data_IF_420599448141
#
_entry.id   IF_420599448141
#
_cell.length_a   1.000
_cell.length_b   1.000
_cell.length_c   1.000
_cell.angle_alpha   90.00
_cell.angle_beta   90.00
_cell.angle_gamma   90.00
#
_symmetry.space_group_name_H-M   'P 1'
#
loop_
_entity.id
_entity.type
_entity.pdbx_description
1 polymer ?
#
# COMPACT_ATOMS: atom_id res chain seq x y z
N UNK A 1 -1.86 20.61 5.54
CA UNK A 1 -2.58 18.82 4.74
C UNK A 1 -3.10 18.35 5.92
N UNK A 2 -2.32 18.58 7.40
CA UNK A 2 -2.18 17.55 8.58
C UNK A 2 -3.56 18.35 9.77
N UNK A 3 -4.34 19.17 9.11
CA UNK A 3 -5.49 19.27 9.51
C UNK A 3 -7.01 18.83 9.83
N UNK A 4 -7.15 17.60 10.07
CA UNK A 4 -8.72 17.02 10.82
C UNK A 4 -8.42 15.31 10.60
N UNK A 5 -7.12 14.98 10.69
CA UNK A 5 -7.17 13.41 11.39
C UNK A 5 -7.24 13.37 12.69
N UNK A 6 -8.77 12.39 12.81
CA UNK A 6 -9.34 11.62 13.85
C UNK A 6 -7.72 10.74 14.25
N UNK A 7 -7.24 10.45 15.87
CA UNK A 7 -6.48 9.88 16.31
C UNK A 7 -7.12 8.28 15.83
N UNK A 8 -6.04 7.45 15.32
CA UNK A 8 -6.74 6.50 15.22
C UNK A 8 -6.52 5.36 15.65
N UNK A 9 -6.73 4.71 17.19
CA UNK A 9 -6.37 4.22 17.46
C UNK A 9 -4.96 2.61 17.23
N UNK A 10 -3.88 2.18 17.78
CA UNK A 10 -3.10 1.03 17.42
C UNK A 10 -4.21 -0.01 17.04
N UNK A 11 -4.13 -0.30 16.26
CA UNK A 11 -4.37 -1.62 15.38
C UNK A 11 -3.92 -2.97 15.47
N UNK A 12 -4.20 -3.63 16.08
CA UNK A 12 -3.91 -4.78 16.96
C UNK A 12 -3.57 -6.40 16.58
N UNK A 13 -3.61 -7.25 15.69
CA UNK A 13 -4.01 -8.45 15.20
C UNK A 13 -4.52 -9.31 16.19
N UNK A 14 -5.57 -10.16 15.76
CA UNK A 14 -5.98 -10.68 17.04
C UNK A 14 -4.69 -12.17 16.86
N UNK A 15 -5.29 -13.22 17.77
CA UNK A 15 -4.60 -14.78 18.14
C UNK A 15 -4.06 -15.44 16.84
N UNK A 16 -2.84 -15.60 16.95
CA UNK A 16 -2.57 -16.34 15.23
C UNK A 16 -2.60 -15.53 13.76
N UNK A 17 -2.52 -14.49 13.72
CA UNK A 17 -2.53 -13.57 12.30
C UNK A 17 -0.99 -12.50 12.44
N UNK A 18 -1.12 -12.43 11.17
CA UNK A 18 0.12 -11.55 10.93
C UNK A 18 -0.68 -9.96 10.65
N UNK A 19 0.00 -9.31 10.78
CA UNK A 19 -0.95 -7.78 10.54
C UNK A 19 -0.01 -7.16 9.58
N UNK A 20 -0.41 -7.12 8.08
CA UNK A 20 0.38 -6.81 6.91
C UNK A 20 -0.26 -5.17 6.54
N UNK A 21 0.25 -4.29 5.95
CA UNK A 21 -0.11 -3.17 5.46
C UNK A 21 0.39 -2.83 4.06
N UNK A 22 -0.40 -3.36 3.32
CA UNK A 22 -0.20 -2.99 1.86
C UNK A 22 -1.13 -1.62 1.42
N UNK A 23 -0.08 -1.34 0.11
CA UNK A 23 -0.04 -0.53 -0.49
C UNK A 23 -0.81 -0.75 -2.31
N UNK A 24 -2.61 -0.22 -2.73
CA UNK A 24 -3.01 -0.69 -3.48
C UNK A 24 -2.91 0.86 -4.58
N UNK A 25 -2.85 0.57 -5.96
CA UNK A 25 -2.57 1.54 -6.85
C UNK A 25 -3.14 0.78 -8.48
N UNK A 26 -3.56 2.27 -8.81
CA UNK A 26 -4.63 1.94 -9.82
C UNK A 26 -4.49 3.14 -10.98
N UNK A 27 -4.24 3.15 -12.00
CA UNK A 27 -4.04 4.60 -12.93
C UNK A 27 -4.21 4.28 -14.29
N UNK A 28 -5.23 2.65 -14.55
CA UNK A 28 -5.72 2.38 -15.91
C UNK A 28 -6.84 2.04 -16.04
N UNK A 29 -7.71 2.17 -16.56
CA UNK A 29 -9.49 2.20 -16.77
C UNK A 29 -10.72 2.44 -15.69
N UNK A 30 -11.02 1.96 -15.28
CA UNK A 30 -11.82 2.53 -14.48
C UNK A 30 -11.12 1.91 -12.85
N UNK A 31 -9.99 2.85 -12.25
CA UNK A 31 -9.56 2.73 -11.43
C UNK A 31 -10.01 2.48 -9.85
N UNK A 32 -11.76 3.02 -9.80
CA UNK A 32 -12.00 2.93 -8.95
C UNK A 32 -12.61 1.50 -8.52
N UNK A 33 -13.45 0.95 -9.73
CA UNK A 33 -13.94 0.05 -10.32
C UNK A 33 -12.67 -1.37 -10.00
N UNK A 34 -11.35 -0.96 -10.30
CA UNK A 34 -10.10 -2.21 -10.22
C UNK A 34 -9.88 -2.12 -8.19
N UNK A 35 -9.76 -1.31 -7.72
CA UNK A 35 -9.18 -1.03 -6.46
C UNK A 35 -10.85 -1.77 -5.47
N UNK A 36 -11.85 -1.50 -5.59
CA UNK A 36 -12.96 -2.43 -4.65
C UNK A 36 -13.12 -4.04 -5.38
N UNK A 37 -12.26 -4.42 -6.63
CA UNK A 37 -12.50 -5.64 -7.00
C UNK A 37 -11.21 -6.08 -5.92
N UNK A 38 -10.23 -5.30 -5.80
CA UNK A 38 -8.73 -5.52 -5.12
C UNK A 38 -9.42 -6.06 -3.54
N UNK A 39 -9.89 -4.58 -3.10
CA UNK A 39 -9.93 -4.98 -1.73
C UNK A 39 -11.20 -6.70 -1.55
N UNK A 40 -12.15 -6.48 -2.61
CA UNK A 40 -12.86 -7.67 -2.34
C UNK A 40 -11.94 -9.34 -2.41
N UNK A 41 -10.87 -9.17 -3.52
CA UNK A 41 -9.92 -10.56 -3.09
C UNK A 41 -8.93 -10.35 -2.09
N UNK A 42 -8.80 -9.44 -1.54
CA UNK A 42 -7.83 -8.81 -0.11
C UNK A 42 -8.75 -9.39 0.61
N UNK A 43 -9.96 -9.00 1.18
CA UNK A 43 -10.94 -9.88 2.13
C UNK A 43 -10.83 -11.52 1.90
N UNK A 44 -10.58 -12.28 0.58
CA UNK A 44 -10.36 -13.39 0.79
C UNK A 44 -9.21 -14.33 0.77
N UNK A 45 -8.12 -12.95 1.15
CA UNK A 45 -6.74 -13.52 1.80
C UNK A 45 -6.55 -13.47 3.49
N UNK A 46 -7.95 -12.19 3.82
CA UNK A 46 -7.96 -12.32 5.11
C UNK A 46 -8.89 -11.32 5.96
N UNK A 47 -8.56 -10.96 6.89
CA UNK A 47 -9.50 -9.70 7.76
C UNK A 47 -9.20 -8.53 7.47
N UNK A 48 -10.04 -7.45 6.83
CA UNK A 48 -9.74 -6.53 6.31
C UNK A 48 -9.74 -5.44 8.02
N UNK A 49 -9.16 -4.99 8.65
CA UNK A 49 -8.91 -3.76 9.83
C UNK A 49 -9.11 -2.91 9.43
N UNK A 50 -8.94 -1.73 8.37
CA UNK A 50 -8.97 -0.49 8.31
C UNK A 50 -7.91 -0.65 6.57
N UNK A 51 -8.93 0.59 5.88
CA UNK A 51 -8.28 1.42 4.83
C UNK A 51 -8.41 2.94 4.69
N UNK A 52 -7.39 3.49 4.22
CA UNK A 52 -7.49 4.55 4.02
C UNK A 52 -8.59 5.13 2.99
N UNK A 53 -8.79 6.80 3.11
CA UNK A 53 -9.37 7.16 1.55
C UNK A 53 -8.70 6.76 0.53
N UNK A 54 -9.49 6.79 -0.86
CA UNK A 54 -8.78 6.90 -1.86
C UNK A 54 -7.78 8.53 -1.86
N UNK A 55 -6.88 8.47 -2.87
CA UNK A 55 -5.89 9.59 -2.90
C UNK A 55 -5.87 9.47 -4.45
N UNK A 56 -5.57 10.55 -5.06
CA UNK A 56 -5.27 10.82 -6.33
C UNK A 56 -3.85 11.72 -6.05
N UNK A 57 -3.08 10.57 -7.26
CA UNK A 57 -1.80 11.37 -7.02
C UNK A 57 -0.72 11.63 -8.43
N UNK A 58 0.01 12.30 -8.64
CA UNK A 58 0.78 12.63 -9.85
C UNK A 58 1.39 11.23 -10.03
N UNK A 59 1.86 10.49 -11.16
CA UNK A 59 2.54 9.55 -11.22
C UNK A 59 4.23 9.69 -10.93
N UNK A 60 4.97 8.75 -10.70
CA UNK A 60 6.10 9.23 -9.89
C UNK A 60 7.34 8.70 -10.97
N UNK A 61 8.02 9.78 -11.60
CA UNK A 61 8.77 9.52 -12.71
C UNK A 61 8.45 9.04 -13.96
N UNK A 62 7.31 9.54 -14.70
CA UNK A 62 6.10 9.27 -15.43
C UNK A 62 5.84 10.55 -15.84
N UNK A 63 6.33 11.40 -16.06
CA UNK A 63 5.65 12.58 -16.77
C UNK A 63 4.50 11.87 -18.29
N UNK A 64 3.21 13.20 -17.63
CA UNK A 64 2.34 12.94 -18.88
C UNK A 64 1.30 11.69 -18.60
N UNK A 65 1.61 10.29 -17.64
CA UNK A 65 1.16 9.06 -17.51
C UNK A 65 0.16 9.53 -16.81
N UNK A 66 -1.28 9.13 -16.91
CA UNK A 66 -2.62 8.97 -15.77
C UNK A 66 -2.44 9.27 -14.79
N UNK A 67 -3.28 10.18 -13.69
CA UNK A 67 -2.95 10.13 -12.62
C UNK A 67 -3.53 8.55 -11.82
N UNK A 68 -2.74 8.24 -10.87
CA UNK A 68 -2.76 6.91 -9.84
C UNK A 68 -3.75 7.31 -9.11
N UNK A 69 -5.03 6.50 -8.26
CA UNK A 69 -5.73 6.35 -7.23
C UNK A 69 -5.06 5.58 -6.37
N UNK A 70 -4.61 5.66 -4.92
CA UNK A 70 -3.79 4.66 -4.18
C UNK A 70 -4.29 4.97 -2.86
N UNK A 71 -4.64 3.61 -2.60
CA UNK A 71 -5.03 3.81 -0.94
C UNK A 71 -4.05 2.79 0.02
N UNK A 72 -4.07 2.95 1.21
CA UNK A 72 -3.15 2.14 2.28
C UNK A 72 -4.46 1.00 3.06
N UNK A 73 -3.95 -0.46 3.20
CA UNK A 73 -4.73 -0.87 3.97
C UNK A 73 -4.16 -2.07 5.05
N UNK A 74 -4.85 -1.85 5.98
CA UNK A 74 -4.25 -2.79 7.14
C UNK A 74 -5.54 -4.23 7.01
N UNK A 75 -4.65 -5.35 6.83
CA UNK A 75 -4.83 -6.85 6.94
C UNK A 75 -4.52 -7.66 7.82
N UNK A 76 -5.39 -8.48 8.15
CA UNK A 76 -4.82 -9.50 9.63
C UNK A 76 -4.98 -10.78 8.90
N UNK A 77 -4.23 -11.22 8.06
CA UNK A 77 -4.51 -12.46 7.90
C UNK A 77 -3.13 -14.12 8.07
N UNK A 78 -3.04 -15.04 8.28
CA UNK A 78 -2.52 -16.26 8.55
C UNK A 78 -1.30 -16.81 7.40
N UNK A 79 -1.40 -16.39 6.34
CA UNK A 79 -0.77 -16.15 4.88
C UNK A 79 0.86 -15.79 5.44
N UNK A 80 1.74 -16.55 5.53
CA UNK A 80 2.92 -16.36 5.17
C UNK A 80 3.48 -15.17 4.38
N UNK A 81 4.40 -13.94 4.48
CA UNK A 81 4.29 -12.81 3.56
C UNK A 81 4.74 -13.35 2.19
N UNK A 82 5.10 -14.42 2.30
CA UNK A 82 5.52 -15.15 0.64
C UNK A 82 4.54 -15.69 -0.08
N UNK A 83 3.58 -16.26 0.93
CA UNK A 83 2.01 -16.87 0.39
C UNK A 83 1.01 -15.66 -0.35
N UNK A 84 1.37 -14.67 0.71
CA UNK A 84 0.38 -13.74 0.38
C UNK A 84 0.64 -12.97 -0.75
N UNK A 85 1.84 -12.80 -0.81
CA UNK A 85 2.81 -12.02 -2.18
C UNK A 85 2.38 -12.49 -3.76
N UNK A 86 2.60 -14.10 -3.54
CA UNK A 86 2.37 -14.77 -4.68
C UNK A 86 0.96 -14.86 -5.38
N UNK A 87 -0.55 -14.17 -3.95
CA UNK A 87 -1.69 -14.67 -4.19
C UNK A 87 -1.82 -13.07 -4.75
N UNK A 88 -1.24 -11.84 -4.16
CA UNK A 88 -1.37 -10.78 -4.77
C UNK A 88 -0.93 -10.56 -7.02
N UNK A 89 0.34 -11.35 -6.72
CA UNK A 89 1.00 -11.59 -7.92
C UNK A 89 0.05 -12.25 -8.90
N UNK A 90 -0.58 -13.40 -8.39
CA UNK A 90 -1.30 -14.15 -9.58
C UNK A 90 -2.75 -13.21 -10.00
N UNK A 91 -3.32 -12.39 -8.61
CA UNK A 91 -4.18 -11.77 -9.13
C UNK A 91 -4.30 -10.51 -9.99
N UNK A 92 -2.99 -9.87 -9.41
CA UNK A 92 -2.69 -8.46 -10.78
C UNK A 92 -2.57 -9.11 -12.20
N UNK A 93 -1.74 -10.44 -12.23
CA UNK A 93 -1.55 -11.18 -13.79
C UNK A 93 -3.11 -11.17 -14.11
N UNK A 94 -3.89 -12.08 -13.31
CA UNK A 94 -5.34 -12.49 -13.62
C UNK A 94 -6.27 -10.91 -14.16
N UNK A 95 -5.69 -9.65 -13.53
CA UNK A 95 -6.39 -8.17 -14.19
C UNK A 95 -5.48 -7.32 -15.33
N UNK A 96 -4.55 -8.78 -15.76
CA UNK A 96 -4.02 -8.06 -17.48
C UNK A 96 -2.35 -7.43 -17.05
N UNK A 97 -1.69 -7.93 -16.02
CA UNK A 97 -0.58 -7.42 -15.28
C UNK A 97 0.36 -8.57 -16.65
N UNK A 98 1.04 -7.55 -17.47
CA UNK A 98 2.08 -8.77 -18.48
C UNK A 98 3.99 -8.40 -17.18
N UNK A 99 3.69 -9.79 -16.84
CA UNK A 99 5.24 -9.69 -16.21
C UNK A 99 6.06 -9.20 -16.88
N UNK A 100 6.35 -10.00 -18.23
CA UNK A 100 7.73 -9.71 -19.07
C UNK A 100 7.84 -8.00 -19.30
N UNK A 101 6.21 -7.52 -19.63
CA UNK A 101 6.65 -5.43 -19.79
C UNK A 101 6.82 -5.08 -18.46
N UNK A 102 7.79 -5.18 -17.59
CA UNK A 102 8.15 -4.73 -15.98
C UNK A 102 8.57 -3.47 -17.02
N UNK A 103 8.07 -2.50 -17.96
CA UNK A 103 9.12 -1.66 -18.14
C UNK A 103 7.93 -0.51 -18.29
N UNK A 104 6.39 -1.15 -18.48
CA UNK A 104 5.29 -0.59 -17.91
C UNK A 104 4.82 -0.33 -16.98
N UNK A 105 4.85 1.06 -16.42
CA UNK A 105 4.62 1.41 -15.42
C UNK A 105 3.23 1.87 -14.94
N UNK A 106 2.47 1.84 -15.97
CA UNK A 106 0.88 2.37 -16.23
C UNK A 106 0.22 0.27 -15.92
N UNK A 107 -0.15 0.64 -14.48
CA UNK A 107 -1.06 -0.58 -14.02
C UNK A 107 -2.95 -0.39 -14.13
N UNK A 108 -3.21 -1.36 -14.20
CA UNK A 108 -4.46 -1.81 -14.25
C UNK A 108 -4.93 -2.13 -12.04
N UNK A 109 -3.83 -2.55 -11.61
CA UNK A 109 -3.97 -2.79 -10.47
C UNK A 109 -2.51 -3.06 -9.71
N UNK A 110 -1.84 -2.52 -8.71
CA UNK A 110 -0.95 -3.29 -7.88
C UNK A 110 -1.41 -3.37 -6.67
N UNK A 111 -0.32 -4.15 -6.24
CA UNK A 111 -0.88 -4.84 -4.74
C UNK A 111 0.69 -4.71 -4.00
N UNK A 112 1.13 -3.42 -2.74
CA UNK A 112 2.53 -3.91 -2.84
C UNK A 112 2.33 -4.39 -1.06
N UNK A 113 3.28 -5.04 -0.55
CA UNK A 113 3.16 -5.62 0.70
C UNK A 113 4.54 -4.34 1.47
N UNK A 114 3.66 -3.59 2.46
CA UNK A 114 4.69 -2.28 2.57
C UNK A 114 5.03 -2.92 4.13
N UNK A 115 4.55 -3.59 5.28
CA UNK A 115 5.19 -4.01 6.43
C UNK A 115 4.02 -4.86 6.58
N UNK A 116 4.72 -6.47 7.16
CA UNK A 116 3.93 -7.56 7.96
C UNK A 116 4.47 -7.76 9.69
N UNK A 117 3.67 -7.04 9.96
CA UNK A 117 4.08 -6.81 11.48
C UNK A 117 5.62 -5.75 11.71
N UNK A 118 6.62 -6.49 12.57
CA UNK A 118 8.08 -6.18 12.91
C UNK A 118 8.86 -6.77 11.62
N UNK A 119 8.60 -7.58 10.99
CA UNK A 119 9.41 -8.72 10.31
C UNK A 119 10.31 -7.69 9.40
N UNK A 120 11.70 -8.12 9.22
CA UNK A 120 12.46 -7.78 8.08
C UNK A 120 12.67 -9.22 7.32
N UNK A 121 12.51 -9.08 6.17
CA UNK A 121 12.33 -10.00 4.97
C UNK A 121 13.28 -9.36 4.02
N UNK A 122 14.29 -9.79 3.25
CA UNK A 122 15.26 -9.40 2.45
C UNK A 122 15.54 -10.94 1.12
N UNK A 123 14.66 -11.49 0.62
CA UNK A 123 14.67 -12.07 -0.73
C UNK A 123 14.77 -11.57 -1.34
N UNK A 124 15.27 -12.45 -2.64
CA UNK A 124 15.38 -11.67 -4.28
C UNK A 124 13.17 -11.90 -4.36
N UNK A 125 12.82 -12.67 -4.28
CA UNK A 125 11.09 -12.32 -4.19
C UNK A 125 10.32 -11.27 -3.39
N UNK A 126 10.90 -11.12 -2.23
CA UNK A 126 10.33 -10.13 -1.29
C UNK A 126 11.11 -9.17 -0.55
N UNK A 127 11.03 -8.13 -0.34
CA UNK A 127 11.17 -7.41 0.35
C UNK A 127 10.42 -6.45 1.72
N UNK A 128 10.71 -6.72 2.70
CA UNK A 128 9.85 -5.91 3.52
C UNK A 128 10.49 -5.23 4.65
N UNK A 129 10.30 -4.21 5.71
CA UNK A 129 9.87 -3.22 5.13
C UNK A 129 9.89 -3.09 3.27
N UNK A 130 8.77 -2.75 2.60
CA UNK A 130 9.11 -2.22 1.27
C UNK A 130 9.95 -1.15 0.84
N UNK A 131 11.04 -1.27 0.41
CA UNK A 131 11.98 -0.24 -0.12
C UNK A 131 12.25 0.75 0.08
N UNK A 132 10.91 1.56 -0.85
CA UNK A 132 10.97 2.78 -1.20
C UNK A 132 9.62 3.22 -0.60
N UNK A 133 9.37 2.27 0.84
CA UNK A 133 7.94 2.93 1.88
C UNK A 133 8.25 4.72 2.17
N UNK A 134 9.80 4.55 2.22
CA UNK A 134 9.81 6.33 3.32
C UNK A 134 10.05 7.27 1.84
N UNK A 135 9.92 7.26 0.62
CA UNK A 135 10.71 7.89 -0.40
C UNK A 135 9.11 8.24 -0.82
N UNK A 136 8.15 7.76 -0.64
CA UNK A 136 7.09 7.57 -1.69
C UNK A 136 5.82 8.76 -1.05
N UNK A 137 5.37 9.56 -1.49
CA UNK A 137 4.11 10.02 -0.42
C UNK A 137 2.92 9.52 -0.97
N UNK A 138 2.51 8.96 -2.13
CA UNK A 138 1.30 8.57 -2.15
C UNK A 138 1.48 7.02 -1.56
N UNK A 139 2.39 6.47 -0.63
CA UNK A 139 2.19 5.34 0.45
C UNK A 139 2.15 6.33 1.85
N UNK A 140 2.86 7.01 2.07
CA UNK A 140 3.03 7.36 3.45
C UNK A 140 1.95 8.11 3.74
N UNK A 141 1.01 9.24 2.66
CA UNK A 141 -0.27 9.47 2.99
C UNK A 141 -1.48 8.85 3.43
N UNK A 142 -1.50 8.11 2.40
CA UNK A 142 -2.95 7.05 3.08
C UNK A 142 -2.20 6.20 3.87
N UNK A 143 -0.87 5.55 4.42
CA UNK A 143 -0.45 4.99 5.67
C UNK A 143 -0.39 5.81 6.67
N UNK A 144 -0.21 7.01 6.92
CA UNK A 144 -0.69 7.83 8.04
C UNK A 144 -1.89 8.47 8.51
N UNK A 145 -3.11 8.25 7.08
CA UNK A 145 -4.44 8.05 7.67
C UNK A 145 -5.28 6.87 8.88
N UNK A 146 -4.42 5.73 8.35
CA UNK A 146 -4.62 4.57 9.30
C UNK A 146 -3.73 3.98 10.43
N UNK A 147 -2.45 4.56 9.66
CA UNK A 147 -1.60 3.97 11.32
C UNK A 147 -0.57 4.78 11.23
N UNK A 148 -0.35 6.30 12.01
CA UNK A 148 0.12 6.96 12.01
C UNK A 148 1.59 7.02 13.17
N UNK A 149 1.26 5.93 14.29
CA UNK A 149 2.10 5.52 15.03
C UNK A 149 2.89 4.24 14.71
N UNK A 150 2.74 3.95 13.75
CA UNK A 150 3.42 2.67 13.53
C UNK A 150 5.07 2.78 12.87
N UNK A 151 5.62 1.58 13.50
CA UNK A 151 6.80 1.97 13.55
C UNK A 151 7.50 1.18 12.28
N UNK A 152 8.55 1.91 11.61
CA UNK A 152 8.96 1.13 10.51
C UNK A 152 10.17 0.57 11.36
N UNK A 153 10.96 -0.86 11.23
CA UNK A 153 11.64 -1.95 11.88
C UNK A 153 13.40 -1.12 11.56
N UNK A 154 13.43 -0.89 10.08
CA UNK A 154 14.51 -0.48 9.36
C UNK A 154 14.99 1.76 9.52
N UNK A 155 14.08 1.78 8.98
CA UNK A 155 13.94 3.47 9.92
C UNK A 155 13.84 3.68 11.19
N UNK A 156 13.42 3.19 12.32
CA UNK A 156 13.15 3.36 13.85
C UNK A 156 12.85 4.99 13.87
N UNK A 157 12.01 4.47 13.16
CA UNK A 157 10.69 5.99 13.08
C UNK A 157 9.34 5.61 13.30
N UNK A 158 8.47 6.53 13.35
CA UNK A 158 7.20 6.28 13.21
C UNK A 158 6.61 7.25 11.47
N UNK A 159 5.77 6.35 11.12
CA UNK A 159 5.00 6.69 10.00
C UNK A 159 4.92 8.30 9.67
N UNK A 160 3.98 8.56 11.10
CA UNK A 160 4.04 10.20 11.27
C UNK A 160 5.84 10.78 10.87
N UNK A 161 6.54 10.38 11.56
CA UNK A 161 7.98 11.06 11.57
C UNK A 161 8.44 10.87 10.13
N UNK A 162 8.53 9.77 8.93
CA UNK A 162 8.45 9.26 7.94
C UNK A 162 8.01 10.26 6.86
N UNK A 163 6.58 11.19 7.49
CA UNK A 163 5.64 11.96 5.96
C UNK A 163 5.93 13.37 6.37
N UNK A 164 6.75 13.22 8.22
CA UNK A 164 7.08 14.46 8.72
C UNK A 164 8.36 15.00 7.79
N UNK A 165 9.28 14.18 6.83
CA UNK A 165 10.60 14.28 6.80
C UNK A 165 10.84 14.35 5.18
N UNK A 166 9.23 13.40 4.75
CA UNK A 166 9.19 13.65 3.25
C UNK A 166 9.16 14.98 2.21
N UNK A 167 10.00 14.90 1.41
CA UNK A 167 10.08 15.97 0.24
C UNK A 167 9.94 16.10 -0.89
N UNK A 168 8.76 14.84 -1.29
CA UNK A 168 8.51 14.84 -2.78
C UNK A 168 7.51 15.67 -2.91
N UNK A 169 7.69 15.57 -4.52
CA UNK A 169 6.92 16.64 -5.55
C UNK A 169 5.40 16.48 -5.83
N UNK A 170 5.19 14.94 -5.49
CA UNK A 170 3.86 14.15 -5.41
C UNK A 170 2.38 15.25 -5.44
N UNK A 171 1.68 15.82 -6.47
CA UNK A 171 0.32 16.26 -5.77
C UNK A 171 -0.65 15.03 -5.22
N UNK A 172 -1.09 14.88 -4.08
CA UNK A 172 -1.84 13.86 -3.53
C UNK A 172 -3.08 14.38 -3.63
N UNK A 173 -4.17 14.17 -3.87
CA UNK A 173 -5.39 14.72 -3.28
C UNK A 173 -6.26 13.61 -2.98
N UNK A 174 -6.86 13.73 -1.71
CA UNK A 174 -7.73 13.09 -1.42
C UNK A 174 -8.92 13.15 -2.12
N UNK A 175 -9.70 11.99 -2.68
CA UNK A 175 -11.10 11.77 -2.87
C UNK A 175 -12.08 12.04 -1.69
N UNK A 176 -13.21 12.26 -2.13
CA UNK A 176 -14.30 12.10 -1.01
C UNK A 176 -14.96 10.83 -1.33
#
# INVERSE_FOLDING_TARGET
>A
VLEGYRRGGAIRPGRGGILYYLGLGSNLGDRQAQIEKALTFLQGCGRVLKRSSVYETTPQGMPGAPLFYNLALALESSLAPEALLARCKEYEAAQGRDPENSHCRNRVIDIDILLAGDRIIATPELTVPHPRLAERGFVLVPLFEIAPRLFHPLEKVTVARLLSRWRGEEKIRRLE
#
